data_IF_353543252464
#
_entry.id   IF_353543252464
#
_cell.length_a   1.000
_cell.length_b   1.000
_cell.length_c   1.000
_cell.angle_alpha   90.00
_cell.angle_beta   90.00
_cell.angle_gamma   90.00
#
_symmetry.space_group_name_H-M   'P 1'
#
loop_
_entity.id
_entity.type
_entity.pdbx_description
1 polymer ?
#
# COMPACT_ATOMS: atom_id res chain seq x y z
N UNK A 1 1.98 55.02 36.84
CA UNK A 1 2.59 54.05 36.31
C UNK A 1 2.33 52.64 35.48
N UNK A 2 1.34 52.85 34.69
CA UNK A 2 1.42 52.07 32.97
C UNK A 2 2.31 51.26 32.84
N UNK A 3 1.56 49.98 33.45
CA UNK A 3 2.26 48.86 32.92
C UNK A 3 1.42 47.62 32.24
N UNK A 4 0.16 48.13 32.52
CA UNK A 4 -1.20 47.39 32.20
C UNK A 4 -1.81 48.02 30.84
N UNK A 5 -1.03 48.51 30.01
CA UNK A 5 -1.40 48.90 28.60
C UNK A 5 -1.04 48.70 27.69
N UNK A 6 -0.05 47.65 27.94
CA UNK A 6 0.46 47.00 26.90
C UNK A 6 0.14 45.99 25.78
N UNK A 7 -0.94 45.22 26.32
CA UNK A 7 -0.77 43.35 25.97
C UNK A 7 -2.27 43.32 25.54
N UNK A 8 -3.01 44.64 24.74
CA UNK A 8 -4.50 43.81 24.14
C UNK A 8 -3.48 43.50 22.65
N UNK A 9 -2.52 43.70 22.07
CA UNK A 9 -2.56 43.77 20.42
C UNK A 9 -1.42 42.53 20.14
N UNK A 10 -1.50 41.75 21.07
CA UNK A 10 -0.57 40.18 20.34
C UNK A 10 -1.98 38.74 20.30
N UNK A 11 -2.98 39.12 21.13
CA UNK A 11 -3.81 37.72 20.63
C UNK A 11 -5.23 37.73 19.64
N UNK A 12 -4.68 38.68 18.81
CA UNK A 12 -5.66 38.71 17.47
C UNK A 12 -4.80 38.56 16.50
N UNK A 13 -3.70 37.98 16.54
CA UNK A 13 -2.74 37.41 14.99
C UNK A 13 -3.32 35.70 15.22
N UNK A 14 -3.76 34.75 15.88
CA UNK A 14 -3.76 33.40 16.18
C UNK A 14 -4.80 32.90 15.70
N UNK A 15 -5.93 33.77 14.93
CA UNK A 15 -7.01 33.50 14.23
C UNK A 15 -6.97 32.75 13.13
N UNK A 16 -5.90 33.18 12.19
CA UNK A 16 -5.14 32.76 10.52
C UNK A 16 -4.77 31.42 10.32
N UNK A 17 -5.05 30.49 12.16
CA UNK A 17 -4.71 28.91 11.56
C UNK A 17 -6.36 28.86 10.38
N UNK A 18 -6.05 28.71 9.03
CA UNK A 18 -7.18 27.94 8.32
C UNK A 18 -6.60 26.55 8.20
N UNK A 19 -7.68 26.13 8.79
CA UNK A 19 -7.72 24.76 8.22
C UNK A 19 -7.97 24.64 6.93
N UNK A 20 -6.46 24.31 6.14
CA UNK A 20 -6.77 23.87 4.87
C UNK A 20 -7.33 21.81 5.16
N UNK A 21 -8.32 21.86 4.61
CA UNK A 21 -8.71 19.97 4.58
C UNK A 21 -7.57 19.91 3.67
N UNK A 22 -6.83 19.07 4.24
CA UNK A 22 -5.86 18.16 3.60
C UNK A 22 -6.29 17.61 2.18
N UNK A 23 -5.65 18.20 1.68
CA UNK A 23 -5.70 17.97 0.00
C UNK A 23 -6.78 16.68 -0.49
N UNK A 24 -7.61 16.29 -0.71
CA UNK A 24 -8.60 15.64 -0.91
C UNK A 24 -7.69 14.56 -2.35
N UNK A 25 -7.28 13.50 -1.58
CA UNK A 25 -6.56 12.20 -2.59
C UNK A 25 -7.48 11.74 -3.87
N UNK A 26 -6.87 11.89 -5.13
CA UNK A 26 -7.43 11.27 -5.78
C UNK A 26 -7.53 10.00 -5.87
N UNK A 27 -8.87 8.80 -6.12
CA UNK A 27 -9.25 7.21 -5.80
C UNK A 27 -7.87 6.88 -6.55
N UNK A 28 -7.12 7.11 -7.43
CA UNK A 28 -6.04 6.60 -8.16
C UNK A 28 -4.77 6.78 -6.98
N UNK A 29 -4.60 7.92 -6.48
CA UNK A 29 -3.70 8.28 -5.21
C UNK A 29 -4.15 7.18 -4.13
N UNK A 30 -4.78 7.27 -3.54
CA UNK A 30 -5.39 6.38 -2.64
C UNK A 30 -4.86 4.57 -3.06
N UNK A 31 -5.24 4.10 -3.98
CA UNK A 31 -4.97 2.65 -4.76
C UNK A 31 -3.28 2.60 -4.77
N UNK A 32 -2.77 3.69 -4.87
CA UNK A 32 -1.46 3.68 -4.98
C UNK A 32 -0.50 3.50 -3.14
N UNK A 33 -1.11 4.89 -2.50
CA UNK A 33 -1.17 4.28 -1.09
C UNK A 33 -1.26 3.00 -0.58
N UNK A 34 -2.76 2.29 -0.95
CA UNK A 34 -2.98 1.13 -0.44
C UNK A 34 -1.59 0.18 -1.03
N UNK A 35 -0.89 -0.17 -2.30
CA UNK A 35 -0.07 -0.38 -2.48
C UNK A 35 1.31 -0.55 -1.88
N UNK A 36 1.37 0.84 -1.39
CA UNK A 36 2.90 1.36 -0.79
C UNK A 36 2.45 1.10 1.13
N UNK A 37 1.14 0.64 1.37
CA UNK A 37 0.47 0.33 2.79
C UNK A 37 1.11 -1.34 2.46
N UNK A 38 0.66 -1.69 1.58
CA UNK A 38 0.94 -3.40 1.61
C UNK A 38 2.61 -3.93 1.49
N UNK A 39 3.35 -3.08 0.79
CA UNK A 39 4.81 -3.22 0.83
C UNK A 39 5.56 -3.36 1.88
N UNK A 40 5.06 -1.89 3.02
CA UNK A 40 5.02 -1.83 4.47
C UNK A 40 4.88 -2.40 5.29
N UNK A 41 4.23 -3.08 5.07
CA UNK A 41 3.08 -4.38 6.24
C UNK A 41 4.10 -5.16 6.40
N UNK A 42 4.53 -5.79 4.57
CA UNK A 42 4.93 -7.05 4.21
C UNK A 42 6.37 -7.29 4.41
N UNK A 43 7.04 -5.66 4.19
CA UNK A 43 8.81 -5.48 4.67
C UNK A 43 9.06 -5.66 6.12
N UNK A 44 8.04 -4.82 7.04
CA UNK A 44 8.15 -4.90 8.55
C UNK A 44 7.49 -6.84 8.70
N UNK A 45 7.51 -7.57 7.92
CA UNK A 45 6.51 -8.63 8.31
C UNK A 45 5.52 -8.63 9.73
N UNK A 46 4.69 -7.44 9.77
CA UNK A 46 3.42 -7.29 10.62
C UNK A 46 2.33 -7.54 9.90
N UNK A 47 2.04 -9.22 10.76
CA UNK A 47 0.69 -10.12 10.27
C UNK A 47 -0.37 -9.26 10.46
N UNK A 48 -0.32 -8.60 11.50
CA UNK A 48 -1.64 -8.00 11.85
C UNK A 48 -2.12 -6.52 10.49
N UNK A 49 -1.14 -5.67 10.33
CA UNK A 49 -1.15 -5.27 8.94
C UNK A 49 -1.71 -5.34 7.75
N UNK A 50 -1.12 -6.43 7.71
CA UNK A 50 -0.99 -6.72 6.34
C UNK A 50 -2.49 -7.74 6.29
N UNK A 51 -2.42 -8.26 7.43
CA UNK A 51 -4.17 -8.98 7.31
C UNK A 51 -5.30 -7.54 7.15
N UNK A 52 -4.82 -6.43 7.86
CA UNK A 52 -5.81 -5.83 7.83
C UNK A 52 -6.33 -4.92 6.44
N UNK A 53 -5.56 -5.11 5.63
CA UNK A 53 -5.65 -4.60 4.09
C UNK A 53 -6.15 -5.97 3.19
N UNK A 54 -6.52 -7.15 3.85
CA UNK A 54 -7.13 -8.12 2.89
C UNK A 54 -9.14 -7.89 3.74
N UNK A 55 -9.96 -7.92 3.15
CA UNK A 55 -11.24 -7.82 2.65
C UNK A 55 -11.63 -8.92 3.31
N UNK A 56 -12.52 -9.18 4.47
CA UNK A 56 -13.02 -10.27 5.19
C UNK A 56 -13.84 -11.18 4.07
N UNK A 57 -14.28 -10.46 3.08
CA UNK A 57 -14.67 -11.12 1.86
C UNK A 57 -13.42 -11.76 0.96
N UNK A 58 -12.78 -11.79 1.10
CA UNK A 58 -11.73 -12.22 -0.02
C UNK A 58 -11.78 -13.64 -0.29
N UNK A 59 -11.61 -13.65 -1.74
CA UNK A 59 -11.45 -14.74 -2.84
C UNK A 59 -10.97 -14.92 -3.98
N UNK A 60 -9.75 -15.65 -4.28
CA UNK A 60 -9.45 -15.81 -5.38
C UNK A 60 -9.68 -16.36 -6.75
N UNK A 61 -9.41 -16.78 -7.50
CA UNK A 61 -9.45 -17.91 -8.38
C UNK A 61 -9.07 -19.56 -8.42
N UNK A 62 -8.61 -19.46 -7.01
CA UNK A 62 -8.89 -21.12 -6.41
C UNK A 62 -9.45 -21.36 -5.02
N UNK A 63 -10.44 -19.43 -5.12
CA UNK A 63 -11.47 -19.66 -3.62
C UNK A 63 -10.35 -19.83 -2.63
N UNK A 64 -9.22 -19.09 -2.38
CA UNK A 64 -8.36 -18.80 -1.06
C UNK A 64 -9.24 -17.53 -0.32
N UNK A 65 -9.45 -18.05 0.90
CA UNK A 65 -10.06 -17.06 2.00
C UNK A 65 -9.19 -15.88 2.38
N UNK A 66 -9.68 -14.98 3.34
CA UNK A 66 -8.47 -14.06 3.94
C UNK A 66 -7.65 -15.04 4.65
N UNK A 67 -8.25 -15.85 5.68
CA UNK A 67 -7.66 -16.71 6.39
C UNK A 67 -6.84 -17.52 5.96
N UNK A 68 -6.73 -18.23 4.69
CA UNK A 68 -5.36 -18.94 4.04
C UNK A 68 -4.92 -18.26 3.66
N UNK A 69 -4.72 -16.62 2.98
CA UNK A 69 -4.03 -15.71 2.96
C UNK A 69 -2.93 -15.08 3.88
N UNK A 70 -3.87 -15.14 5.25
CA UNK A 70 -3.13 -14.45 6.05
C UNK A 70 -2.20 -15.83 6.70
N UNK A 71 -2.53 -17.01 6.33
CA UNK A 71 -1.78 -18.21 7.13
C UNK A 71 0.14 -18.41 6.02
N UNK A 72 -0.73 -18.11 4.84
CA UNK A 72 0.37 -18.34 3.85
C UNK A 72 1.69 -16.84 4.03
N UNK A 73 0.82 -15.48 4.47
CA UNK A 73 1.89 -14.55 5.23
C UNK A 73 2.39 -14.52 6.15
N UNK A 74 2.06 -15.25 7.13
CA UNK A 74 2.32 -15.82 8.26
C UNK A 74 3.76 -17.28 8.05
N UNK A 75 3.09 -18.49 7.51
CA UNK A 75 4.06 -18.97 6.99
C UNK A 75 5.18 -18.39 6.44
N UNK A 76 5.58 -17.25 5.04
CA UNK A 76 6.47 -16.56 4.51
C UNK A 76 6.76 -15.85 5.51
N UNK A 77 6.46 -15.13 6.80
CA UNK A 77 7.20 -14.26 7.49
C UNK A 77 8.22 -15.05 8.71
N UNK A 78 7.96 -16.08 8.76
CA UNK A 78 8.40 -16.86 9.53
C UNK A 78 9.60 -17.68 8.94
N UNK A 79 9.33 -17.89 7.44
CA UNK A 79 10.84 -18.31 6.46
C UNK A 79 11.65 -17.57 6.44
N UNK A 80 11.06 -16.31 6.37
CA UNK A 80 12.42 -15.32 5.86
C UNK A 80 12.52 -13.94 6.97
N UNK A 81 14.12 -13.96 7.54
CA UNK A 81 14.16 -13.12 8.33
C UNK A 81 14.73 -12.09 8.23
N UNK A 82 14.76 -11.12 7.09
CA UNK A 82 14.06 -9.95 5.92
C UNK A 82 13.49 -10.27 5.18
N UNK A 83 12.33 -9.05 4.62
CA UNK A 83 12.05 -9.12 3.60
C UNK A 83 12.07 -7.77 2.96
N UNK A 84 12.89 -7.43 1.95
CA UNK A 84 12.59 -6.24 1.03
C UNK A 84 12.03 -6.27 -0.50
N UNK A 85 10.91 -5.35 -0.41
CA UNK A 85 10.16 -5.90 -1.73
C UNK A 85 10.08 -4.40 -2.55
N UNK A 86 10.72 -4.78 -3.77
CA UNK A 86 10.61 -3.52 -4.95
C UNK A 86 9.65 -3.61 -5.52
N UNK A 87 8.85 -2.77 -6.08
CA UNK A 87 7.55 -2.41 -7.27
C UNK A 87 8.04 -1.71 -7.84
N UNK A 88 6.84 -1.98 -9.30
CA UNK A 88 6.66 -1.23 -10.23
C UNK A 88 5.33 -1.13 -10.21
N UNK A 89 4.28 -0.11 -10.21
CA UNK A 89 2.56 -0.26 -11.13
C UNK A 89 2.90 -0.09 -12.34
N UNK A 90 2.21 -1.15 -12.92
CA UNK A 90 2.28 -1.19 -14.05
C UNK A 90 1.41 -0.01 -15.34
N UNK A 91 0.05 -0.62 -14.19
CA UNK A 91 -1.15 -0.34 -14.41
C UNK A 91 -2.10 -0.22 -13.48
N UNK A 92 -3.01 1.04 -13.11
CA UNK A 92 -4.19 1.16 -12.09
C UNK A 92 -5.27 1.51 -12.93
N UNK A 93 -6.39 0.84 -12.76
CA UNK A 93 -7.63 1.05 -13.80
C UNK A 93 -8.95 0.91 -12.65
N UNK A 94 -9.61 2.12 -12.43
CA UNK A 94 -10.57 2.88 -11.30
C UNK A 94 -11.97 1.79 -12.41
N UNK A 95 -12.56 1.20 -11.68
CA UNK A 95 -13.68 0.64 -11.91
C UNK A 95 -14.74 1.15 -11.47
N UNK A 96 -16.06 0.78 -11.77
CA UNK A 96 -17.52 1.15 -10.98
C UNK A 96 -17.53 0.90 -8.98
N UNK A 97 -18.29 1.40 -8.47
CA UNK A 97 -18.57 0.99 -7.33
C UNK A 97 -17.24 1.20 -6.37
N UNK A 98 -16.31 1.98 -6.93
CA UNK A 98 -15.21 2.49 -6.04
C UNK A 98 -14.08 1.24 -5.56
N UNK A 99 -14.24 0.40 -7.22
CA UNK A 99 -12.84 -0.77 -7.11
C UNK A 99 -12.21 -0.05 -8.31
N UNK A 100 -10.67 -1.10 -7.80
CA UNK A 100 -9.87 -0.85 -9.20
C UNK A 100 -9.17 -2.04 -9.20
N UNK A 101 -8.68 -2.21 -10.47
CA UNK A 101 -7.82 -2.97 -10.97
C UNK A 101 -6.36 -2.76 -11.22
N UNK A 102 -5.54 -3.41 -9.73
CA UNK A 102 -3.87 -2.84 -10.19
C UNK A 102 -3.10 -3.79 -10.82
N UNK A 103 -2.25 -4.01 -11.89
CA UNK A 103 -1.46 -4.56 -12.10
C UNK A 103 0.44 -3.85 -11.83
N UNK A 104 0.99 -4.86 -10.80
CA UNK A 104 2.30 -4.70 -10.66
C UNK A 104 3.18 -5.90 -10.52
N UNK A 105 4.79 -5.53 -10.75
CA UNK A 105 5.65 -6.06 -10.84
C UNK A 105 6.34 -5.86 -9.63
N UNK A 106 6.41 -7.24 -8.88
CA UNK A 106 7.17 -7.06 -7.61
C UNK A 106 8.59 -7.98 -7.47
N UNK A 107 9.73 -8.07 -6.66
CA UNK A 107 10.33 -8.49 -6.64
C UNK A 107 10.88 -8.91 -5.24
N UNK A 108 11.16 -9.77 -4.42
CA UNK A 108 11.20 -9.85 -2.46
C UNK A 108 12.42 -10.32 -2.31
N UNK A 109 13.39 -9.54 -1.83
CA UNK A 109 14.65 -10.14 -1.89
C UNK A 109 14.88 -10.22 0.02
N UNK A 110 16.21 -10.97 0.79
CA UNK A 110 16.15 -10.90 2.06
C UNK A 110 17.35 -9.39 2.60
N UNK A 111 17.90 -8.93 1.37
CA UNK A 111 18.48 -7.65 1.56
C UNK A 111 18.18 -6.25 0.85
N UNK A 112 18.18 -5.01 1.41
CA UNK A 112 17.57 -3.66 0.47
C UNK A 112 18.44 -4.22 -0.73
N UNK A 113 17.80 -3.63 -2.09
CA UNK A 113 18.61 -3.45 -3.00
C UNK A 113 18.47 -2.08 -2.96
N UNK A 114 19.51 -1.76 -3.81
CA UNK A 114 20.12 -0.77 -4.03
C UNK A 114 19.66 0.30 -5.25
N UNK A 115 19.60 1.48 -5.48
CA UNK A 115 19.46 2.22 -6.14
C UNK A 115 17.88 2.11 -7.01
N UNK A 116 17.40 3.23 -7.96
CA UNK A 116 15.92 3.14 -8.81
C UNK A 116 16.14 2.38 -9.77
N UNK A 117 17.25 1.83 -9.93
CA UNK A 117 16.92 0.35 -11.31
C UNK A 117 16.69 -1.12 -10.62
N UNK A 118 16.42 -1.04 -9.46
CA UNK A 118 16.32 -2.48 -8.88
C UNK A 118 15.49 -3.52 -8.96
N UNK A 119 15.05 -3.16 -9.92
CA UNK A 119 13.60 -4.38 -10.57
C UNK A 119 13.98 -4.69 -12.08
N UNK A 120 14.40 -3.81 -12.87
CA UNK A 120 15.02 -3.40 -14.00
C UNK A 120 16.77 -5.37 -13.64
N UNK A 121 17.24 -4.56 -12.69
CA UNK A 121 18.49 -5.57 -12.70
C UNK A 121 18.05 -6.57 -11.47
N UNK A 122 17.11 -6.79 -11.22
CA UNK A 122 16.68 -7.90 -10.29
C UNK A 122 17.50 -9.09 -10.62
N UNK A 123 18.07 -10.04 -10.14
CA UNK A 123 18.27 -11.07 -10.18
C UNK A 123 17.29 -12.51 -9.92
N UNK A 124 16.58 -11.83 -8.58
CA UNK A 124 15.95 -13.28 -7.75
C UNK A 124 14.58 -13.36 -8.68
N UNK A 125 13.46 -14.10 -7.65
CA UNK A 125 12.24 -14.44 -8.40
C UNK A 125 11.37 -12.79 -8.41
N UNK A 126 10.90 -12.18 -9.94
CA UNK A 126 10.10 -11.68 -9.62
C UNK A 126 8.53 -12.32 -10.00
N UNK A 127 7.64 -11.61 -9.69
CA UNK A 127 6.29 -11.82 -9.71
C UNK A 127 5.53 -10.61 -10.33
N UNK A 128 4.50 -10.81 -11.51
CA UNK A 128 3.58 -10.18 -11.70
C UNK A 128 2.20 -10.38 -11.28
N UNK A 129 1.67 -9.38 -10.69
CA UNK A 129 0.77 -9.82 -9.09
C UNK A 129 -0.79 -8.86 -9.63
N UNK A 130 -1.51 -9.38 -9.94
CA UNK A 130 -2.90 -8.78 -10.14
C UNK A 130 -3.43 -8.69 -9.17
N UNK A 131 -4.12 -7.52 -8.79
CA UNK A 131 -4.88 -6.70 -7.51
C UNK A 131 -6.11 -6.47 -8.08
N UNK A 132 -7.45 -6.66 -7.49
CA UNK A 132 -8.36 -6.49 -7.27
C UNK A 132 -8.93 -5.91 -5.82
N UNK A 133 -8.86 -4.25 -5.85
CA UNK A 133 -9.17 -3.59 -4.57
C UNK A 133 -10.38 -2.90 -4.49
N UNK A 134 -11.46 -3.17 -3.40
CA UNK A 134 -12.31 -2.21 -3.55
C UNK A 134 -12.37 -1.27 -2.19
N UNK A 135 -12.75 -0.09 -2.07
CA UNK A 135 -13.10 1.20 -1.08
C UNK A 135 -14.46 0.34 -0.46
N UNK A 136 -14.10 0.12 0.92
CA UNK A 136 -15.39 -0.72 2.05
C UNK A 136 -15.65 0.33 2.99
N UNK A 137 -16.85 -0.06 3.20
CA UNK A 137 -18.04 0.57 4.10
C UNK A 137 -17.43 2.00 5.07
N UNK A 138 -16.18 1.27 5.43
CA UNK A 138 -15.00 1.96 6.21
C UNK A 138 -14.55 3.07 6.02
N UNK A 139 -14.81 3.38 5.22
CA UNK A 139 -13.16 4.33 3.82
C UNK A 139 -12.15 3.94 3.80
N UNK A 140 -12.10 2.75 3.93
CA UNK A 140 -10.50 2.05 3.60
C UNK A 140 -10.74 0.80 2.63
N UNK A 141 -9.40 1.08 1.35
CA UNK A 141 -9.19 -0.09 0.18
C UNK A 141 -8.97 -1.00 1.09
N UNK A 142 -9.39 -2.32 0.54
CA UNK A 142 -9.23 -3.52 0.81
C UNK A 142 -9.18 -4.61 -0.72
N UNK A 143 -7.77 -5.59 -0.24
CA UNK A 143 -8.18 -6.39 -1.32
C UNK A 143 -8.84 -7.58 -1.11
N UNK A 144 -9.78 -7.59 -2.61
CA UNK A 144 -11.16 -8.67 -2.88
C UNK A 144 -10.53 -9.58 -3.45
N UNK A 145 -9.79 -9.52 -4.65
CA UNK A 145 -8.45 -11.24 -4.65
C UNK A 145 -7.50 -10.68 -5.20
N UNK A 146 -6.31 -11.62 -5.44
CA UNK A 146 -5.41 -11.14 -6.04
C UNK A 146 -4.75 -12.76 -6.66
N UNK A 147 -4.48 -12.03 -8.09
CA UNK A 147 -3.59 -13.22 -9.15
C UNK A 147 -2.30 -13.15 -9.16
N UNK A 148 -1.35 -13.71 -9.00
CA UNK A 148 0.20 -13.87 -8.92
C UNK A 148 0.96 -15.12 -10.17
N UNK A 149 1.72 -14.66 -10.66
CA UNK A 149 2.71 -15.55 -11.25
C UNK A 149 3.84 -14.66 -11.39
N UNK A 150 4.95 -15.73 -11.94
CA UNK A 150 6.30 -15.67 -11.95
C UNK A 150 6.39 -14.81 -13.42
N UNK A 151 7.08 -14.08 -13.40
CA UNK A 151 7.39 -12.31 -14.50
C UNK A 151 8.99 -12.84 -14.44
N UNK A 152 9.40 -12.74 -16.32
CA UNK A 152 10.41 -12.60 -16.92
C UNK A 152 10.87 -11.04 -16.73
N UNK A 153 12.06 -10.66 -17.32
CA UNK A 153 12.39 -9.68 -17.50
C UNK A 153 11.98 -9.13 -19.21
N UNK A 154 11.20 -9.93 -19.72
CA UNK A 154 10.67 -9.88 -21.14
C UNK A 154 9.10 -9.01 -20.63
N UNK A 155 8.85 -9.10 -19.14
CA UNK A 155 7.71 -8.88 -19.08
C UNK A 155 7.63 -7.61 -18.11
N UNK A 156 9.05 -6.56 -18.09
CA UNK A 156 8.64 -5.27 -18.06
C UNK A 156 9.46 -4.15 -19.47
N UNK A 157 9.47 -4.72 -20.20
CA UNK A 157 10.07 -4.27 -21.71
C UNK A 157 9.20 -3.14 -22.37
#
# INVERSE_FOLDING_TARGET
MDWLLRLPLLWVLILLAGCSDPPYLSPEDQVRQFVARGEVAVEGRDLSDAAALISEQYSDGIRRTRHEIRRLLAGYFLRHKSIHVVYRIDQVELLEDAQAQVVLFAGIAGTAPVGSEALSQWRGELLRIELLVALESDEEWRLQSAKWRRASKNDLL
#
